data_IF_351865555460
#
_entry.id   IF_351865555460
#
_cell.length_a   1.000
_cell.length_b   1.000
_cell.length_c   1.000
_cell.angle_alpha   90.00
_cell.angle_beta   90.00
_cell.angle_gamma   90.00
#
_symmetry.space_group_name_H-M   'P 1'
#
loop_
_entity.id
_entity.type
_entity.pdbx_description
1 polymer ?
#
# COMPACT_ATOMS: atom_id res chain seq x y z
N UNK A 1 34.41 30.90 2.55
CA UNK A 1 34.99 29.64 2.26
C UNK A 1 36.20 30.33 1.64
N UNK A 2 37.24 29.50 1.67
CA UNK A 2 38.53 29.71 1.21
C UNK A 2 39.78 29.19 0.55
N UNK A 3 40.31 29.51 -0.59
CA UNK A 3 40.96 28.84 -1.25
C UNK A 3 42.10 29.08 -1.00
N UNK A 4 42.74 28.35 -1.00
CA UNK A 4 44.48 27.73 -0.91
C UNK A 4 45.08 26.72 -0.91
N UNK A 5 46.25 26.87 -1.62
CA UNK A 5 46.97 25.43 -2.10
C UNK A 5 46.19 24.05 -2.69
N UNK A 6 45.50 25.21 -3.58
CA UNK A 6 44.86 24.08 -4.62
C UNK A 6 43.27 23.67 -4.12
N UNK A 7 42.86 23.92 -3.15
CA UNK A 7 41.44 23.57 -2.61
C UNK A 7 40.48 24.60 -1.57
N UNK A 8 39.45 23.78 -1.47
CA UNK A 8 38.35 25.33 -0.80
C UNK A 8 38.19 24.59 0.75
N UNK A 9 38.41 25.29 1.60
CA UNK A 9 38.49 25.37 3.04
C UNK A 9 37.26 25.82 3.83
N UNK A 10 36.77 25.57 5.17
CA UNK A 10 35.32 26.40 5.75
C UNK A 10 36.74 26.36 7.00
N UNK A 11 36.34 27.92 7.40
CA UNK A 11 37.39 28.28 8.16
C UNK A 11 36.44 28.69 9.31
N UNK A 12 36.67 27.96 10.60
CA UNK A 12 35.67 29.16 11.87
C UNK A 12 36.11 28.20 13.34
N UNK A 13 36.39 29.08 14.44
CA UNK A 13 37.50 29.83 15.13
C UNK A 13 38.80 28.91 15.24
N UNK A 14 39.47 29.76 14.11
CA UNK A 14 41.05 29.29 13.76
C UNK A 14 41.28 27.94 13.10
N UNK A 15 39.73 27.27 13.07
CA UNK A 15 40.36 25.80 12.32
C UNK A 15 39.93 25.63 10.95
N UNK A 16 40.89 25.21 10.23
CA UNK A 16 40.59 25.04 9.05
C UNK A 16 40.20 23.32 8.42
N UNK A 17 38.90 23.71 8.15
CA UNK A 17 38.54 22.17 7.60
C UNK A 17 38.18 22.07 5.67
N UNK A 18 38.75 21.00 5.36
CA UNK A 18 38.99 20.96 3.61
C UNK A 18 37.97 20.30 3.08
N UNK A 19 37.35 21.33 2.21
CA UNK A 19 35.83 21.16 1.65
C UNK A 19 36.32 20.43 -0.15
N UNK A 20 37.39 20.31 -0.65
CA UNK A 20 37.98 19.96 -1.46
C UNK A 20 38.18 20.63 -2.36
N UNK A 21 38.86 20.26 -3.99
CA UNK A 21 38.98 20.85 -4.93
C UNK A 21 38.23 21.61 -5.88
N UNK A 22 36.80 20.17 -5.81
CA UNK A 22 36.21 21.05 -6.77
C UNK A 22 35.14 21.52 -6.19
N UNK A 23 34.64 23.07 -7.02
CA UNK A 23 34.29 24.40 -6.19
C UNK A 23 32.99 23.72 -6.61
N UNK A 24 32.38 23.13 -7.14
CA UNK A 24 31.21 22.94 -6.62
C UNK A 24 30.40 21.89 -5.87
N UNK A 25 31.56 21.19 -5.92
CA UNK A 25 31.45 20.02 -4.45
C UNK A 25 32.11 20.51 -3.30
N UNK A 26 32.35 21.51 -2.68
CA UNK A 26 32.85 22.18 -1.81
C UNK A 26 31.58 23.16 -1.47
N UNK A 27 30.94 24.00 -2.67
CA UNK A 27 29.64 24.28 -1.82
C UNK A 27 29.00 23.87 -1.64
N UNK A 28 28.83 22.63 -1.88
CA UNK A 28 27.89 21.51 -1.50
C UNK A 28 27.96 21.41 0.08
N UNK A 29 29.54 21.15 0.47
CA UNK A 29 29.88 21.03 1.99
C UNK A 29 29.95 22.22 2.56
N UNK A 30 30.01 23.51 2.19
CA UNK A 30 29.99 24.72 2.92
C UNK A 30 29.12 25.18 3.54
N UNK A 31 27.61 24.64 2.40
CA UNK A 31 26.67 25.10 3.10
C UNK A 31 25.88 23.88 4.14
N UNK A 32 26.90 23.07 4.39
CA UNK A 32 26.29 22.31 5.52
C UNK A 32 26.97 23.28 7.00
N UNK A 33 27.95 23.74 6.87
CA UNK A 33 29.04 24.70 7.47
C UNK A 33 27.86 26.05 8.11
N UNK A 34 27.66 26.74 7.00
CA UNK A 34 27.30 27.86 6.93
C UNK A 34 25.70 28.26 6.53
N UNK A 35 25.17 27.28 6.32
CA UNK A 35 23.58 27.11 6.28
C UNK A 35 22.42 27.42 7.45
N UNK A 36 21.72 28.13 7.88
CA UNK A 36 20.84 27.54 8.92
C UNK A 36 19.90 26.22 8.68
N UNK A 37 20.54 25.31 9.35
CA UNK A 37 19.70 24.75 9.67
C UNK A 37 18.40 24.12 9.33
N UNK A 38 17.82 24.19 8.51
CA UNK A 38 16.57 23.67 8.37
C UNK A 38 16.06 23.87 9.23
N UNK A 39 14.89 25.03 9.84
CA UNK A 39 14.57 25.38 11.06
C UNK A 39 13.07 24.69 10.79
N UNK A 40 12.49 23.69 11.58
CA UNK A 40 11.25 23.05 11.53
C UNK A 40 10.40 24.57 12.27
N UNK A 41 9.84 25.08 11.89
CA UNK A 41 9.39 26.70 11.85
C UNK A 41 7.91 26.16 11.54
N UNK A 42 7.22 25.11 11.45
CA UNK A 42 5.89 24.53 11.22
C UNK A 42 5.54 23.10 11.73
N UNK A 43 4.33 22.89 12.39
CA UNK A 43 4.57 21.68 11.63
C UNK A 43 4.17 21.14 10.54
N UNK A 44 3.43 22.12 9.51
CA UNK A 44 3.84 21.94 7.96
C UNK A 44 4.68 21.43 7.58
N UNK A 45 6.06 21.66 7.66
CA UNK A 45 7.28 21.87 7.49
C UNK A 45 8.15 20.59 8.09
N UNK A 46 7.56 20.41 9.17
CA UNK A 46 8.12 19.11 9.98
C UNK A 46 7.11 17.57 9.09
N UNK A 47 5.98 18.08 8.70
CA UNK A 47 5.24 16.49 8.29
C UNK A 47 5.82 17.03 6.53
N UNK A 48 5.89 17.72 5.89
CA UNK A 48 6.17 17.88 4.73
C UNK A 48 7.89 17.60 4.59
N UNK A 49 8.20 18.04 5.40
CA UNK A 49 10.03 17.44 5.30
C UNK A 49 10.30 16.20 5.28
N UNK A 50 9.52 15.37 6.31
CA UNK A 50 9.80 13.92 6.14
C UNK A 50 9.07 13.46 4.88
N UNK A 51 8.28 13.64 4.30
CA UNK A 51 7.66 12.81 3.17
C UNK A 51 8.95 13.31 1.90
N UNK A 52 8.96 14.43 1.86
CA UNK A 52 10.21 14.19 0.89
C UNK A 52 11.53 14.04 1.24
N UNK A 53 11.98 13.67 2.26
CA UNK A 53 13.15 12.97 2.84
C UNK A 53 13.10 11.26 2.65
N UNK A 54 11.89 10.83 2.67
CA UNK A 54 10.84 9.84 2.46
C UNK A 54 10.99 9.23 0.79
N UNK A 55 10.36 10.03 -0.02
CA UNK A 55 10.12 10.38 -1.08
C UNK A 55 10.92 8.81 -2.06
N UNK A 56 12.49 9.06 -1.80
CA UNK A 56 12.82 8.77 -2.97
C UNK A 56 12.73 6.56 -2.74
N UNK A 57 12.77 6.39 -1.10
CA UNK A 57 12.74 5.28 -0.50
C UNK A 57 11.08 4.68 -0.23
N UNK A 58 10.31 5.08 -0.65
CA UNK A 58 8.83 4.54 -0.79
C UNK A 58 8.13 4.64 -1.93
N UNK A 59 7.19 3.70 -2.20
CA UNK A 59 6.02 3.45 -3.60
C UNK A 59 5.09 5.00 -3.53
N UNK A 60 4.89 5.40 -5.21
CA UNK A 60 4.00 6.12 -5.18
C UNK A 60 2.64 5.89 -4.28
N UNK A 61 1.78 5.10 -4.40
CA UNK A 61 0.69 4.55 -3.26
C UNK A 61 0.90 5.39 -1.95
N UNK A 62 2.28 5.16 -1.31
CA UNK A 62 2.64 5.22 -0.09
C UNK A 62 2.77 6.28 0.14
N UNK A 63 3.13 7.25 -0.80
CA UNK A 63 3.06 8.80 -0.97
C UNK A 63 2.04 9.75 -0.76
N UNK A 64 1.13 9.01 -1.98
CA UNK A 64 -0.15 9.73 -1.90
C UNK A 64 -1.02 9.53 -0.60
N UNK A 65 -1.13 8.54 0.10
CA UNK A 65 -1.07 8.06 1.53
C UNK A 65 -0.56 8.80 2.10
N UNK A 66 0.15 9.45 2.13
CA UNK A 66 1.43 10.47 3.48
C UNK A 66 0.55 11.67 2.93
N UNK A 67 0.59 12.20 1.97
CA UNK A 67 -0.34 13.42 1.45
C UNK A 67 -1.36 13.77 1.29
N UNK A 68 -2.24 12.93 1.54
CA UNK A 68 -3.45 12.71 2.06
C UNK A 68 -3.69 13.11 3.51
N UNK A 69 -3.02 12.30 4.30
CA UNK A 69 -2.57 12.55 5.91
C UNK A 69 -2.02 13.81 6.30
N UNK A 70 -0.77 14.11 4.97
CA UNK A 70 -0.31 15.63 5.69
C UNK A 70 -1.62 16.67 5.31
N UNK A 71 -2.25 16.77 4.30
CA UNK A 71 -3.32 17.62 3.91
C UNK A 71 -4.29 17.57 5.09
N UNK A 72 -4.69 16.76 5.82
CA UNK A 72 -5.15 16.77 6.95
C UNK A 72 -4.90 17.04 8.29
N UNK A 73 -3.61 16.48 8.30
CA UNK A 73 -2.81 17.35 9.94
C UNK A 73 -2.75 18.88 9.65
N UNK A 74 -1.92 19.24 8.02
CA UNK A 74 -1.52 20.87 8.02
C UNK A 74 -2.88 21.59 8.20
N UNK A 75 -4.26 21.27 8.02
CA UNK A 75 -5.41 21.94 7.92
C UNK A 75 -5.97 22.32 9.12
N UNK A 76 -5.32 21.47 10.56
CA UNK A 76 -5.77 21.63 11.55
C UNK A 76 -4.22 22.43 12.35
N UNK A 77 -3.27 21.87 12.12
CA UNK A 77 -2.06 22.03 12.84
C UNK A 77 -1.22 22.69 11.90
N UNK A 78 -0.89 22.73 11.06
CA UNK A 78 -0.23 23.54 10.09
C UNK A 78 0.47 24.82 10.19
N UNK A 79 0.07 25.66 10.79
CA UNK A 79 0.29 26.97 11.09
C UNK A 79 1.02 27.08 12.49
N UNK A 80 0.90 26.06 12.91
CA UNK A 80 1.33 25.78 14.64
C UNK A 80 2.64 25.35 14.99
N UNK A 81 3.71 25.89 15.97
CA UNK A 81 4.92 25.63 15.75
C UNK A 81 5.10 24.12 16.51
N UNK A 82 5.52 23.26 15.99
CA UNK A 82 5.97 21.77 16.20
C UNK A 82 5.98 22.05 18.18
N UNK A 83 6.31 22.97 18.93
CA UNK A 83 6.12 22.61 20.38
C UNK A 83 5.24 23.61 21.28
N UNK A 84 4.09 23.92 20.10
CA UNK A 84 2.84 24.65 20.86
C UNK A 84 1.94 23.57 20.69
N UNK A 85 1.90 22.09 20.23
CA UNK A 85 1.21 21.35 20.47
C UNK A 85 1.25 20.20 21.11
N UNK A 86 0.23 19.95 21.90
CA UNK A 86 -0.15 19.33 23.44
C UNK A 86 -0.23 18.15 22.94
N UNK A 87 -0.01 16.82 23.70
CA UNK A 87 -0.78 15.58 23.13
C UNK A 87 -2.49 15.53 24.23
N UNK A 88 -3.16 16.87 24.31
CA UNK A 88 -4.62 17.14 24.32
C UNK A 88 -5.43 17.74 23.14
N UNK A 89 -4.24 17.86 22.48
CA UNK A 89 -5.31 18.56 21.20
C UNK A 89 -4.93 17.44 19.85
N UNK A 90 -3.55 16.39 20.07
CA UNK A 90 -3.56 14.77 19.32
C UNK A 90 -5.23 14.55 19.81
N UNK A 91 -5.32 14.33 20.89
CA UNK A 91 -6.64 13.08 21.56
C UNK A 91 -7.74 14.23 21.03
N UNK A 92 -8.19 15.31 21.04
CA UNK A 92 -9.39 16.47 20.78
C UNK A 92 -9.39 15.64 18.94
N UNK A 93 -8.28 15.95 18.14
CA UNK A 93 -8.20 15.78 16.97
C UNK A 93 -8.83 13.97 16.48
N UNK A 94 -7.97 13.11 17.68
CA UNK A 94 -8.38 11.55 17.31
C UNK A 94 -10.17 11.33 17.41
N UNK A 95 -10.60 12.09 18.65
CA UNK A 95 -12.08 11.81 19.02
C UNK A 95 -12.92 12.47 18.27
N UNK A 96 -12.17 13.79 18.04
CA UNK A 96 -13.40 14.60 16.91
C UNK A 96 -13.55 14.20 15.43
N UNK A 97 -12.26 13.02 14.91
CA UNK A 97 -11.99 12.33 13.95
C UNK A 97 -13.17 11.19 14.23
N UNK A 98 -12.99 10.57 15.04
CA UNK A 98 -13.64 9.17 15.04
C UNK A 98 -12.93 8.18 14.49
N UNK A 99 -12.35 8.12 13.29
CA UNK A 99 -12.10 6.97 12.70
C UNK A 99 -10.85 6.57 12.49
N UNK A 100 -10.91 5.30 12.04
CA UNK A 100 -9.60 4.53 11.68
C UNK A 100 -8.17 5.53 11.12
N UNK A 101 -8.95 6.68 10.17
CA UNK A 101 -7.57 7.70 9.41
C UNK A 101 -7.56 8.46 10.15
N UNK A 102 -7.40 8.76 10.96
CA UNK A 102 -7.61 9.94 12.12
C UNK A 102 -5.86 8.94 12.98
N UNK A 103 -6.56 7.96 13.20
CA UNK A 103 -5.11 7.26 13.70
C UNK A 103 -3.85 7.35 12.35
N UNK A 104 -3.89 6.82 11.57
CA UNK A 104 -2.84 7.12 10.12
C UNK A 104 -2.21 8.64 10.16
N UNK A 105 -2.78 9.18 10.54
CA UNK A 105 -3.05 10.78 10.55
C UNK A 105 -1.35 11.41 11.75
N UNK A 106 -2.52 10.36 12.82
CA UNK A 106 -1.14 10.69 14.08
C UNK A 106 0.00 9.51 13.95
N UNK A 107 -0.14 8.36 13.15
CA UNK A 107 1.49 7.86 12.82
C UNK A 107 2.07 8.56 12.10
N UNK A 108 1.91 9.26 10.99
CA UNK A 108 2.23 10.37 10.02
C UNK A 108 3.05 11.09 11.03
N UNK A 109 2.40 11.70 11.82
CA UNK A 109 2.79 13.03 12.46
C UNK A 109 4.01 12.55 13.67
N UNK A 110 3.82 11.52 14.16
CA UNK A 110 4.87 10.71 15.34
C UNK A 110 6.10 10.46 14.28
N UNK A 111 5.39 10.12 13.47
CA UNK A 111 7.18 9.27 12.37
C UNK A 111 7.95 10.88 12.21
N UNK A 112 7.42 12.10 11.32
CA UNK A 112 7.97 13.52 11.19
C UNK A 112 8.93 13.81 12.62
N UNK A 113 7.85 14.20 13.77
CA UNK A 113 8.96 13.74 14.83
C UNK A 113 9.79 13.61 15.11
N UNK A 114 9.68 11.78 15.15
CA UNK A 114 11.22 11.03 15.68
C UNK A 114 11.96 11.39 14.27
N UNK A 115 11.68 11.23 13.37
CA UNK A 115 12.53 11.91 11.72
C UNK A 115 13.31 12.80 12.43
N UNK A 116 12.61 14.21 12.60
CA UNK A 116 13.51 15.34 12.68
C UNK A 116 14.32 15.86 14.10
N UNK A 117 13.65 14.62 14.90
CA UNK A 117 14.58 14.17 15.96
C UNK A 117 16.02 14.22 16.04
N UNK A 118 16.16 12.76 15.07
CA UNK A 118 17.73 12.39 14.27
C UNK A 118 18.29 13.58 13.76
N UNK A 119 17.17 14.70 12.90
CA UNK A 119 18.23 15.97 12.31
C UNK A 119 18.25 16.85 13.63
N UNK A 120 18.56 16.84 14.85
CA UNK A 120 18.35 17.57 15.60
C UNK A 120 17.60 18.48 15.83
N UNK A 121 16.31 18.14 15.65
CA UNK A 121 15.06 18.84 16.76
C UNK A 121 14.86 18.60 18.04
N UNK A 122 14.88 19.34 18.94
CA UNK A 122 14.80 19.58 20.59
C UNK A 122 13.54 19.00 21.47
N UNK A 123 12.38 19.46 20.51
CA UNK A 123 11.46 19.42 21.19
C UNK A 123 10.88 18.31 21.47
N UNK A 124 9.44 18.07 21.93
CA UNK A 124 9.27 16.98 22.78
C UNK A 124 7.84 16.68 21.40
N UNK A 125 7.20 15.31 21.39
CA UNK A 125 7.10 14.59 20.77
C UNK A 125 5.51 13.90 21.20
N UNK A 126 4.38 15.57 21.12
CA UNK A 126 3.33 15.47 21.48
C UNK A 126 2.53 13.95 21.62
N UNK A 127 2.98 12.85 20.68
CA UNK A 127 2.00 11.61 20.11
C UNK A 127 2.50 10.55 20.84
N UNK A 128 3.69 10.59 21.42
CA UNK A 128 4.59 9.52 22.13
C UNK A 128 4.55 8.74 22.98
N UNK A 129 3.55 9.97 24.14
CA UNK A 129 3.25 8.89 25.16
C UNK A 129 1.30 8.66 25.27
N UNK A 130 0.62 9.33 24.15
CA UNK A 130 -0.87 8.99 23.56
C UNK A 130 -0.76 7.25 22.88
N UNK A 131 -1.68 6.56 24.23
CA UNK A 131 -2.04 5.58 23.64
C UNK A 131 -3.41 5.34 23.14
N UNK A 132 -4.23 5.89 23.35
CA UNK A 132 -5.13 6.27 22.81
C UNK A 132 -5.35 5.82 21.34
N UNK A 133 -6.28 5.21 20.60
CA UNK A 133 -6.36 5.13 19.52
C UNK A 133 -7.94 4.59 19.11
N UNK A 134 -8.48 5.18 17.73
CA UNK A 134 -9.71 4.90 17.75
C UNK A 134 -9.86 3.75 17.26
N UNK A 135 -10.90 2.37 17.79
CA UNK A 135 -11.27 1.30 17.27
C UNK A 135 -11.25 1.04 15.68
N UNK A 136 -10.40 0.31 15.72
CA UNK A 136 -10.35 -0.50 13.94
C UNK A 136 -10.71 -1.92 14.29
N UNK A 137 -11.91 -1.83 13.36
CA UNK A 137 -12.78 -3.74 13.46
C UNK A 137 -12.40 -3.91 12.51
N UNK A 138 -11.86 -4.96 12.15
CA UNK A 138 -11.92 -5.80 10.72
C UNK A 138 -12.77 -5.93 10.47
N UNK A 139 -13.02 -5.81 8.77
CA UNK A 139 -13.93 -6.13 8.21
C UNK A 139 -14.15 -8.31 8.23
N UNK A 140 -15.12 -9.08 9.19
CA UNK A 140 -15.69 -10.03 9.39
C UNK A 140 -16.82 -10.53 8.42
N UNK A 141 -17.05 -9.95 7.27
CA UNK A 141 -18.58 -10.22 5.73
C UNK A 141 -17.32 -11.56 5.24
N UNK A 142 -17.82 -12.90 4.91
CA UNK A 142 -17.85 -13.98 4.29
C UNK A 142 -18.42 -13.69 2.94
N UNK A 143 -18.30 -14.07 1.85
CA UNK A 143 -18.75 -14.05 0.43
C UNK A 143 -18.83 -15.48 0.21
N UNK A 144 -20.34 -15.93 0.19
CA UNK A 144 -21.04 -17.61 -0.12
C UNK A 144 -20.91 -17.39 -1.10
N UNK A 145 -21.00 -18.84 -1.70
CA UNK A 145 -20.59 -19.38 -3.35
C UNK A 145 -22.06 -18.46 -4.22
N UNK A 146 -23.28 -18.73 -3.69
CA UNK A 146 -24.57 -18.62 -4.04
C UNK A 146 -24.60 -16.73 -4.69
N UNK A 147 -23.97 -15.92 -3.44
CA UNK A 147 -23.40 -14.69 -3.70
C UNK A 147 -22.43 -14.30 -4.46
N UNK A 148 -21.66 -14.89 -4.90
CA UNK A 148 -20.18 -14.95 -5.87
C UNK A 148 -20.90 -15.12 -7.20
N UNK A 149 -21.44 -16.24 -7.44
CA UNK A 149 -22.23 -16.88 -8.67
C UNK A 149 -23.46 -15.98 -9.01
N UNK A 150 -24.24 -15.39 -8.11
CA UNK A 150 -25.09 -13.90 -8.28
C UNK A 150 -24.60 -12.90 -9.30
N UNK A 151 -23.29 -12.44 -8.38
CA UNK A 151 -22.65 -11.15 -9.36
C UNK A 151 -21.84 -11.58 -10.49
N UNK A 152 -21.05 -12.82 -10.26
CA UNK A 152 -20.25 -13.62 -11.86
C UNK A 152 -21.15 -13.35 -13.35
N UNK A 153 -22.84 -14.09 -12.81
CA UNK A 153 -23.82 -13.91 -13.80
C UNK A 153 -24.19 -12.96 -14.52
N UNK A 154 -24.17 -11.24 -13.52
CA UNK A 154 -24.04 -10.37 -13.94
C UNK A 154 -23.02 -9.26 -14.63
N UNK A 155 -21.71 -10.33 -13.92
CA UNK A 155 -20.08 -9.46 -14.42
C UNK A 155 -19.89 -9.73 -16.17
N UNK A 156 -19.17 -9.18 -17.29
CA UNK A 156 -18.73 -9.42 -18.52
C UNK A 156 -18.10 -10.52 -18.31
N UNK A 157 -18.09 -11.67 -19.03
CA UNK A 157 -17.00 -12.56 -19.47
C UNK A 157 -15.93 -12.57 -18.85
N UNK A 158 -15.09 -11.03 -19.05
CA UNK A 158 -13.60 -10.66 -18.76
C UNK A 158 -14.01 -10.58 -17.06
N UNK A 159 -14.67 -9.91 -16.59
CA UNK A 159 -14.79 -9.94 -15.27
C UNK A 159 -14.61 -10.85 -14.17
N UNK A 160 -15.83 -11.74 -14.74
CA UNK A 160 -16.17 -12.62 -14.45
C UNK A 160 -14.86 -13.68 -14.54
N UNK A 161 -13.98 -14.23 -15.24
CA UNK A 161 -12.59 -14.86 -15.62
C UNK A 161 -11.64 -13.97 -14.57
N UNK A 162 -11.74 -13.03 -14.64
CA UNK A 162 -10.73 -12.00 -13.34
C UNK A 162 -10.98 -12.61 -11.92
N UNK A 163 -12.38 -12.37 -11.56
CA UNK A 163 -12.75 -12.54 -10.37
C UNK A 163 -12.77 -13.90 -10.16
N UNK A 164 -13.43 -14.95 -10.75
CA UNK A 164 -13.20 -16.45 -10.71
C UNK A 164 -11.67 -16.81 -9.97
N UNK A 165 -10.91 -16.47 -11.32
CA UNK A 165 -9.03 -16.41 -11.00
C UNK A 165 -8.43 -15.91 -9.66
N UNK A 166 -9.54 -14.79 -9.34
CA UNK A 166 -8.75 -14.02 -7.99
C UNK A 166 -8.88 -14.70 -6.67
N UNK A 167 -10.32 -15.38 -6.58
CA UNK A 167 -10.80 -16.18 -6.02
C UNK A 167 -10.27 -17.52 -5.79
N UNK A 168 -9.74 -18.31 -6.63
CA UNK A 168 -9.19 -19.66 -6.89
C UNK A 168 -8.03 -19.61 -6.13
N UNK A 169 -6.73 -18.67 -6.59
CA UNK A 169 -5.40 -18.39 -6.35
C UNK A 169 -5.23 -17.48 -4.82
N UNK A 170 -6.70 -16.42 -4.57
CA UNK A 170 -6.27 -15.96 -3.35
C UNK A 170 -5.25 -14.78 -3.54
N UNK A 171 -4.98 -14.08 -4.69
CA UNK A 171 -3.13 -13.51 -5.29
C UNK A 171 -3.81 -12.14 -4.88
N UNK A 172 -3.38 -11.18 -4.22
CA UNK A 172 -3.60 -10.01 -5.14
C UNK A 172 -3.86 -9.22 -5.50
N UNK A 173 -4.79 -8.63 -5.75
CA UNK A 173 -5.45 -7.95 -7.38
C UNK A 173 -4.87 -7.55 -8.32
N UNK A 174 -3.51 -6.42 -7.38
CA UNK A 174 -2.58 -5.57 -8.16
C UNK A 174 -1.55 -6.81 -8.93
N UNK A 175 -1.41 -8.20 -8.45
CA UNK A 175 0.05 -9.07 -8.66
C UNK A 175 -0.71 -9.98 -9.75
N UNK A 176 -2.29 -10.41 -9.21
CA UNK A 176 -3.04 -11.43 -9.96
C UNK A 176 -3.33 -10.92 -11.73
N UNK A 177 -3.40 -9.21 -11.85
CA UNK A 177 -3.27 -8.76 -12.74
C UNK A 177 -2.05 -8.60 -13.89
N UNK A 178 -0.69 -8.68 -13.26
CA UNK A 178 0.43 -8.54 -13.66
C UNK A 178 1.03 -9.79 -13.91
N UNK A 179 0.19 -11.28 -13.97
CA UNK A 179 0.43 -12.36 -14.07
C UNK A 179 1.16 -12.37 -15.94
N UNK A 180 1.93 -12.87 -16.79
CA UNK A 180 2.22 -12.99 -17.88
C UNK A 180 1.94 -14.32 -18.03
N UNK A 181 1.85 -14.47 -19.73
CA UNK A 181 1.44 -15.83 -20.11
C UNK A 181 2.85 -16.63 -20.09
N UNK A 182 4.02 -16.22 -20.32
CA UNK A 182 5.35 -16.81 -20.04
C UNK A 182 6.11 -17.44 -18.64
N UNK A 183 5.26 -16.28 -17.94
CA UNK A 183 5.20 -17.27 -16.28
C UNK A 183 4.29 -18.17 -16.02
N UNK A 184 3.29 -18.30 -16.86
CA UNK A 184 2.27 -19.97 -16.70
C UNK A 184 3.37 -21.07 -17.57
N UNK A 185 3.17 -22.20 -16.35
CA UNK A 185 3.62 -23.23 -17.20
C UNK A 185 2.35 -24.69 -16.50
N UNK A 186 2.53 -26.07 -17.43
CA UNK A 186 1.92 -27.50 -17.21
C UNK A 186 1.10 -27.49 -15.88
N UNK A 187 2.98 -27.06 -14.49
CA UNK A 187 2.07 -27.51 -13.33
C UNK A 187 2.15 -26.32 -12.49
N UNK A 188 1.47 -24.86 -12.89
CA UNK A 188 1.34 -23.92 -11.61
C UNK A 188 1.92 -22.66 -12.78
N UNK A 189 2.44 -21.82 -11.73
CA UNK A 189 3.52 -20.33 -11.97
C UNK A 189 3.70 -19.85 -10.69
N UNK A 190 4.85 -19.27 -11.20
CA UNK A 190 5.58 -18.42 -9.81
C UNK A 190 5.28 -17.12 -9.85
N UNK A 191 5.23 -16.17 -9.05
CA UNK A 191 5.10 -14.94 -9.43
C UNK A 191 5.48 -13.96 -8.28
N UNK A 192 6.08 -12.80 -7.89
CA UNK A 192 6.37 -11.52 -7.40
C UNK A 192 5.31 -11.23 -6.29
N UNK A 193 5.06 -11.32 -5.12
CA UNK A 193 4.34 -10.86 -4.08
C UNK A 193 4.94 -9.25 -3.76
N UNK A 194 3.89 -8.08 -4.21
CA UNK A 194 4.71 -7.46 -4.27
C UNK A 194 4.12 -6.75 -3.16
N UNK A 195 3.62 -6.97 -2.06
CA UNK A 195 3.73 -6.59 -0.77
C UNK A 195 4.68 -7.23 0.27
N UNK A 196 4.81 -8.48 0.00
CA UNK A 196 5.77 -9.36 1.13
C UNK A 196 6.95 -9.07 0.40
N UNK A 197 7.54 -8.87 -0.89
CA UNK A 197 8.77 -8.81 -1.51
C UNK A 197 9.68 -10.07 -1.95
N UNK A 198 8.51 -11.40 -2.33
CA UNK A 198 8.64 -12.63 -2.14
C UNK A 198 8.59 -13.46 -3.75
N UNK A 199 9.19 -14.30 -4.01
CA UNK A 199 8.72 -15.21 -4.94
C UNK A 199 7.34 -16.01 -4.30
N UNK A 200 6.30 -16.32 -4.59
CA UNK A 200 5.23 -17.39 -4.60
C UNK A 200 4.86 -18.33 -6.16
N UNK A 201 5.50 -19.90 -5.50
CA UNK A 201 4.65 -20.63 -6.51
C UNK A 201 3.22 -20.93 -6.06
N UNK A 202 2.23 -21.23 -7.26
CA UNK A 202 1.23 -21.73 -6.93
C UNK A 202 1.25 -22.98 -7.95
N UNK A 203 0.25 -23.88 -7.85
CA UNK A 203 -0.03 -25.21 -8.15
C UNK A 203 -1.16 -24.99 -9.22
N UNK A 204 -1.08 -25.83 -10.00
CA UNK A 204 -2.08 -26.00 -10.88
C UNK A 204 -3.25 -26.67 -10.43
N UNK A 205 -4.60 -26.57 -9.83
CA UNK A 205 -6.04 -27.27 -9.92
C UNK A 205 -6.86 -26.93 -11.13
N UNK A 206 -7.51 -28.21 -11.45
CA UNK A 206 -8.23 -28.55 -12.97
C UNK A 206 -9.53 -27.21 -12.81
N UNK A 207 -9.97 -26.69 -11.83
CA UNK A 207 -10.67 -24.93 -11.81
C UNK A 207 -9.55 -24.28 -12.05
N UNK A 208 -8.85 -24.12 -11.61
CA UNK A 208 -7.61 -23.08 -11.61
C UNK A 208 -6.77 -23.21 -13.39
N UNK A 209 -6.90 -24.13 -14.29
CA UNK A 209 -6.28 -24.34 -15.28
C UNK A 209 -7.49 -24.18 -16.17
N UNK A 210 -8.75 -24.70 -16.15
CA UNK A 210 -10.00 -24.27 -16.96
C UNK A 210 -10.22 -22.74 -16.70
N UNK A 211 -10.39 -21.98 -15.32
CA UNK A 211 -9.66 -20.40 -15.77
C UNK A 211 -8.91 -19.73 -16.49
N UNK A 212 -7.61 -20.58 -16.52
CA UNK A 212 -6.42 -19.66 -17.18
C UNK A 212 -6.85 -20.01 -19.23
N UNK A 213 -7.33 -21.26 -19.66
CA UNK A 213 -7.36 -21.37 -20.53
C UNK A 213 -8.90 -20.64 -21.38
N UNK A 214 -9.59 -20.62 -20.57
CA UNK A 214 -10.76 -19.33 -20.55
C UNK A 214 -9.90 -17.86 -20.53
N UNK A 215 -9.18 -17.51 -20.08
CA UNK A 215 -8.49 -16.36 -20.22
C UNK A 215 -7.37 -16.12 -21.29
N UNK A 216 -7.33 -17.51 -21.57
CA UNK A 216 -6.13 -17.69 -23.13
C UNK A 216 -7.21 -17.43 -24.34
N UNK A 217 -8.68 -17.60 -24.28
CA UNK A 217 -9.13 -16.95 -25.28
C UNK A 217 -9.93 -16.10 -25.19
N UNK A 218 -10.48 -15.61 -23.63
CA UNK A 218 -11.39 -14.34 -24.15
C UNK A 218 -10.34 -13.12 -24.59
N UNK A 219 -8.77 -12.94 -23.98
CA UNK A 219 -7.48 -12.22 -24.31
C UNK A 219 -6.81 -12.61 -25.46
N UNK A 220 -7.23 -13.66 -26.30
CA UNK A 220 -6.25 -14.12 -27.61
C UNK A 220 -6.25 -12.97 -28.55
N UNK A 221 -5.04 -12.52 -28.88
CA UNK A 221 -4.31 -11.31 -29.67
C UNK A 221 -2.75 -11.95 -29.83
N UNK A 222 -2.35 -11.54 -30.76
CA UNK A 222 -0.97 -11.68 -31.43
C UNK A 222 -0.45 -10.38 -30.09
N UNK A 223 1.31 -11.08 -30.05
CA UNK A 223 1.66 -9.80 -29.13
C UNK A 223 1.32 -9.49 -27.43
N UNK A 224 0.29 -10.56 -27.00
CA UNK A 224 0.02 -10.43 -25.55
C UNK A 224 1.40 -10.85 -24.40
N UNK A 225 0.93 -10.00 -23.75
CA UNK A 225 2.10 -10.17 -22.91
C UNK A 225 1.85 -10.35 -21.36
N UNK A 226 0.38 -10.34 -21.27
CA UNK A 226 -0.48 -10.02 -19.52
C UNK A 226 -1.16 -11.42 -20.49
N UNK A 227 -2.05 -12.28 -18.42
CA UNK A 227 -3.15 -12.85 -18.76
C UNK A 227 -4.30 -12.23 -19.15
N UNK A 228 -4.56 -10.89 -18.49
CA UNK A 228 -5.26 -10.04 -18.04
C UNK A 228 -4.89 -8.82 -18.74
N UNK A 229 -4.64 -8.38 -20.04
CA UNK A 229 -4.63 -7.80 -20.91
C UNK A 229 -5.47 -6.70 -20.70
N UNK A 230 -5.20 -5.10 -21.05
CA UNK A 230 -6.29 -4.51 -21.51
C UNK A 230 -6.42 -3.98 -22.84
N UNK A 231 -7.41 -3.50 -23.29
CA UNK A 231 -7.55 -3.66 -25.02
C UNK A 231 -6.62 -2.23 -25.82
N UNK A 232 -5.89 -2.12 -26.46
CA UNK A 232 -5.23 -1.34 -27.02
C UNK A 232 -6.36 -0.19 -27.58
N UNK A 233 -7.57 -0.48 -28.20
CA UNK A 233 -8.73 0.44 -28.17
C UNK A 233 -9.44 0.79 -27.62
N UNK A 234 -10.01 2.47 -27.35
CA UNK A 234 -10.98 2.59 -26.05
C UNK A 234 -10.08 3.46 -24.94
N UNK A 235 -11.33 3.73 -24.24
CA UNK A 235 -10.75 4.78 -22.94
C UNK A 235 -9.31 4.61 -22.45
N UNK A 236 -9.05 3.23 -22.45
CA UNK A 236 -8.08 3.08 -21.80
C UNK A 236 -6.25 2.98 -22.63
N UNK A 237 -6.72 3.31 -24.08
CA UNK A 237 -5.79 3.13 -25.01
C UNK A 237 -4.67 4.34 -24.95
N UNK A 238 -4.89 5.42 -24.10
CA UNK A 238 -4.15 6.49 -23.61
C UNK A 238 -3.04 6.07 -22.96
N UNK A 239 -3.22 5.05 -22.21
CA UNK A 239 -2.00 4.81 -21.38
C UNK A 239 -1.16 3.48 -21.83
N UNK A 240 -1.57 3.12 -23.34
CA UNK A 240 -0.79 2.13 -23.86
C UNK A 240 -1.08 0.56 -23.46
N UNK A 241 -0.68 -0.81 -24.28
CA UNK A 241 -1.26 -1.91 -23.91
C UNK A 241 -0.42 -2.73 -22.54
N UNK A 242 -1.61 -2.80 -21.85
CA UNK A 242 -0.71 -3.27 -20.44
C UNK A 242 -1.55 -4.02 -19.58
N UNK A 243 -1.36 -4.58 -18.60
CA UNK A 243 -2.61 -5.40 -17.65
C UNK A 243 -3.84 -4.38 -17.59
N UNK A 244 -4.82 -4.94 -16.94
CA UNK A 244 -5.77 -4.30 -16.16
C UNK A 244 -5.49 -3.67 -14.95
N UNK A 245 -6.24 -2.36 -14.88
CA UNK A 245 -5.60 -1.74 -13.65
C UNK A 245 -6.44 -1.99 -12.24
N UNK A 246 -6.30 -1.81 -11.26
CA UNK A 246 -6.88 -2.31 -10.30
C UNK A 246 -8.16 -1.42 -9.73
N UNK A 247 -7.97 0.12 -10.18
CA UNK A 247 -9.09 1.02 -10.06
C UNK A 247 -9.97 0.59 -11.21
N UNK A 248 -10.19 0.35 -12.40
CA UNK A 248 -10.97 -0.22 -13.68
C UNK A 248 -11.11 -1.36 -13.28
N UNK A 249 -10.54 -2.36 -12.78
CA UNK A 249 -11.29 -3.98 -12.57
C UNK A 249 -12.30 -3.24 -10.97
N UNK A 250 -11.94 -2.76 -9.66
CA UNK A 250 -12.90 -2.22 -8.73
C UNK A 250 -13.71 -1.59 -9.64
N UNK A 251 -14.15 -0.71 -10.23
CA UNK A 251 -15.02 -0.04 -11.34
C UNK A 251 -16.14 -1.04 -11.51
N UNK A 252 -15.71 -1.90 -12.51
CA UNK A 252 -16.25 -2.78 -13.25
C UNK A 252 -17.34 -3.90 -12.21
N UNK A 253 -15.97 -4.20 -10.98
CA UNK A 253 -16.64 -5.21 -10.11
C UNK A 253 -18.10 -4.31 -9.45
N UNK A 254 -18.11 -3.49 -9.07
CA UNK A 254 -19.03 -1.97 -8.42
C UNK A 254 -20.15 -2.02 -8.88
N UNK A 255 -20.02 -2.27 -10.93
CA UNK A 255 -21.45 -2.60 -11.65
C UNK A 255 -21.83 -3.34 -11.65
N UNK A 256 -21.16 -4.66 -11.62
CA UNK A 256 -21.61 -6.21 -11.57
C UNK A 256 -22.47 -6.47 -10.24
N UNK A 257 -21.38 -6.16 -8.84
CA UNK A 257 -22.24 -6.38 -7.50
C UNK A 257 -23.60 -5.44 -7.24
N UNK A 258 -23.68 -4.14 -7.97
CA UNK A 258 -25.04 -3.74 -7.82
C UNK A 258 -26.16 -4.34 -8.83
N UNK A 259 -25.44 -4.70 -9.81
CA UNK A 259 -26.84 -5.67 -10.53
C UNK A 259 -27.17 -6.88 -10.58
N UNK A 260 -26.27 -7.23 -9.21
CA UNK A 260 -26.87 -8.59 -8.33
C UNK A 260 -27.30 -8.33 -6.96
N UNK A 261 -27.68 -6.83 -6.65
CA UNK A 261 -28.03 -6.02 -5.75
C UNK A 261 -27.22 -6.67 -4.04
N UNK A 262 -26.09 -6.99 -4.50
CA UNK A 262 -24.73 -7.34 -3.52
C UNK A 262 -23.97 -6.06 -3.28
N UNK A 263 -24.55 -4.93 -3.17
CA UNK A 263 -23.52 -4.09 -3.00
C UNK A 263 -22.02 -4.19 -1.91
N UNK A 264 -22.12 -4.72 -0.76
CA UNK A 264 -21.47 -4.49 0.22
C UNK A 264 -20.14 -5.47 -0.24
N UNK A 265 -20.00 -6.51 -0.82
CA UNK A 265 -19.37 -7.50 -1.53
C UNK A 265 -18.09 -7.04 -2.90
N UNK A 266 -17.07 -6.58 -1.75
CA UNK A 266 -15.63 -5.96 -2.39
C UNK A 266 -15.29 -7.64 -3.12
N UNK A 267 -14.52 -6.90 -4.23
CA UNK A 267 -13.17 -7.55 -5.36
C UNK A 267 -12.22 -8.21 -3.97
N UNK A 268 -11.57 -7.59 -2.98
CA UNK A 268 -10.55 -7.58 -1.77
C UNK A 268 -11.69 -9.07 -0.80
N UNK A 269 -12.71 -8.93 -0.90
CA UNK A 269 -13.57 -10.08 -0.06
C UNK A 269 -13.32 -11.39 -0.95
N UNK A 270 -13.07 -11.19 -1.92
CA UNK A 270 -12.52 -13.02 -2.77
C UNK A 270 -11.80 -13.70 -1.95
N UNK A 271 -10.71 -12.99 -1.78
CA UNK A 271 -9.17 -12.68 -1.41
C UNK A 271 -9.50 -13.46 0.22
N UNK A 272 -10.30 -12.99 0.83
CA UNK A 272 -10.75 -13.41 1.92
C UNK A 272 -11.47 -14.91 1.79
N UNK A 273 -12.18 -14.64 1.25
CA UNK A 273 -13.04 -16.59 0.61
C UNK A 273 -12.23 -17.24 0.66
N UNK A 274 -11.14 -16.86 -0.30
CA UNK A 274 -9.90 -17.73 -0.80
C UNK A 274 -9.39 -18.76 0.47
N UNK A 275 -8.69 -17.79 1.36
CA UNK A 275 -8.23 -18.16 2.80
C UNK A 275 -9.40 -18.82 3.77
N UNK A 276 -10.57 -18.80 3.53
CA UNK A 276 -11.46 -19.14 4.44
C UNK A 276 -12.04 -20.41 4.24
N UNK A 277 -11.76 -20.62 2.64
CA UNK A 277 -12.20 -22.07 2.47
C UNK A 277 -11.00 -22.99 2.38
N UNK A 278 -10.53 -23.17 2.90
CA UNK A 278 -9.29 -23.73 2.96
C UNK A 278 -9.19 -24.41 4.66
N UNK A 279 -8.73 -25.53 5.06
CA UNK A 279 -9.39 -26.44 6.40
C UNK A 279 -8.88 -25.86 7.23
N UNK A 280 -7.39 -25.70 7.49
CA UNK A 280 -6.35 -25.25 8.10
C UNK A 280 -5.85 -23.94 7.95
N UNK A 281 -5.46 -22.83 8.90
CA UNK A 281 -5.49 -21.59 9.00
C UNK A 281 -3.55 -21.56 8.34
N UNK A 282 -2.94 -22.59 8.52
CA UNK A 282 -1.66 -23.46 8.08
C UNK A 282 -1.64 -22.83 6.52
N UNK A 283 -2.36 -24.14 5.74
CA UNK A 283 -2.90 -23.48 4.27
C UNK A 283 -3.47 -22.23 3.91
N UNK A 284 -4.48 -21.83 4.38
CA UNK A 284 -5.02 -20.39 4.35
C UNK A 284 -3.61 -19.37 4.34
N UNK A 285 -2.92 -19.31 5.15
CA UNK A 285 -1.50 -18.55 5.12
C UNK A 285 -0.70 -19.06 3.78
N UNK A 286 -0.24 -19.90 3.82
CA UNK A 286 0.25 -20.26 2.45
C UNK A 286 -0.13 -19.75 1.14
N UNK A 287 -1.29 -20.39 1.08
CA UNK A 287 -2.41 -19.55 -0.05
C UNK A 287 -2.32 -18.16 -0.29
N UNK A 288 -2.75 -17.46 1.20
CA UNK A 288 -2.18 -15.69 0.73
C UNK A 288 -0.62 -15.29 0.78
N UNK A 289 -0.09 -16.64 0.76
CA UNK A 289 1.53 -15.72 1.05
C UNK A 289 1.26 -14.72 1.87
N UNK A 290 0.83 -15.19 3.60
CA UNK A 290 0.98 -14.29 4.91
C UNK A 290 2.40 -14.76 5.79
N UNK A 291 2.96 -13.72 6.13
CA UNK A 291 4.26 -14.38 7.16
C UNK A 291 4.06 -14.76 8.10
N UNK A 292 2.95 -14.14 8.70
CA UNK A 292 2.09 -14.76 10.01
C UNK A 292 0.64 -15.13 10.10
N UNK A 293 0.50 -16.22 10.61
CA UNK A 293 -1.05 -16.96 10.93
C UNK A 293 -1.74 -16.08 11.55
N UNK A 294 -1.42 -14.97 12.53
CA UNK A 294 -2.02 -13.87 13.04
C UNK A 294 -2.88 -13.17 12.34
N UNK A 295 -2.07 -13.00 11.04
CA UNK A 295 -2.90 -11.86 10.08
C UNK A 295 -3.89 -12.53 9.44
N UNK A 296 -4.03 -13.57 9.08
CA UNK A 296 -4.58 -14.56 8.07
C UNK A 296 -5.99 -15.12 9.04
N UNK A 297 -5.44 -15.53 10.65
CA UNK A 297 -6.90 -15.89 11.22
C UNK A 297 -7.50 -14.54 11.70
N UNK A 298 -7.06 -13.51 11.57
CA UNK A 298 -8.05 -12.43 12.38
C UNK A 298 -8.34 -11.54 11.18
N UNK A 299 -8.16 -11.37 9.62
CA UNK A 299 -8.93 -10.60 9.02
C UNK A 299 -9.27 -11.54 7.43
N UNK A 300 -8.76 -12.19 7.38
CA UNK A 300 -9.42 -13.63 5.87
C UNK A 300 -10.04 -15.20 6.64
N UNK A 301 -9.87 -14.79 8.03
CA UNK A 301 -10.74 -16.45 8.22
C UNK A 301 -11.80 -15.84 8.88
N UNK A 302 -12.76 -15.32 7.99
CA UNK A 302 -14.49 -15.16 7.61
C UNK A 302 -15.32 -16.32 7.69
N UNK A 303 -14.94 -17.46 7.20
CA UNK A 303 -16.10 -18.39 7.38
C UNK A 303 -16.38 -19.13 8.84
N UNK A 304 -17.91 -19.07 9.29
CA UNK A 304 -17.70 -19.53 10.58
C UNK A 304 -17.82 -20.94 10.57
N UNK A 305 -16.96 -21.13 11.79
CA UNK A 305 -16.60 -22.70 12.29
C UNK A 305 -18.07 -22.90 12.78
N UNK A 306 -18.02 -23.98 12.78
CA UNK A 306 -19.23 -24.98 12.88
C UNK A 306 -18.17 -26.57 13.57
N UNK A 307 -18.78 -26.12 15.29
CA UNK A 307 -18.17 -27.16 16.11
C UNK A 307 -19.26 -28.11 16.23
N UNK A 308 -18.77 -29.33 16.30
CA UNK A 308 -19.84 -30.39 16.63
C UNK A 308 -20.15 -30.51 18.02
N UNK A 309 -21.44 -30.30 18.61
CA UNK A 309 -21.63 -30.52 20.01
C UNK A 309 -21.17 -31.43 21.14
N UNK A 310 -20.64 -31.56 21.96
CA UNK A 310 -20.14 -32.79 22.86
C UNK A 310 -20.47 -34.25 23.27
N UNK A 311 -22.03 -34.11 22.02
CA UNK A 311 -22.67 -35.40 21.97
C UNK A 311 -23.89 -35.09 21.13
#
# INVERSE_FOLDING_TARGET
>A
MFFQHGAYYFVASGKWLPLGKEYGAALGKYAVFVGKKPTVDSVKDMVWGYIEAKRPKLSAKTIEGYERNAANLCAVFGHLRPDEIETSDIFRYLTTKGNVQANRDKALLSASYSWHRLGGYKGSDPTKRLQYRNEEKPRDRYVEDIELNSILAKASHKLSCIATFLELTGMRQGDALRVKLADLDDDGFIYWNSKSKKKQGLHRSDALTACIERARELWRRENQVWLFESHPKGKHSKRGIGPYTPSGLRAMWRVARAKAGLSDVRLHDLRAKAGSDRETVEEAQQVLGHSDAKVTQRHYRRRMTRVNPTR
#
